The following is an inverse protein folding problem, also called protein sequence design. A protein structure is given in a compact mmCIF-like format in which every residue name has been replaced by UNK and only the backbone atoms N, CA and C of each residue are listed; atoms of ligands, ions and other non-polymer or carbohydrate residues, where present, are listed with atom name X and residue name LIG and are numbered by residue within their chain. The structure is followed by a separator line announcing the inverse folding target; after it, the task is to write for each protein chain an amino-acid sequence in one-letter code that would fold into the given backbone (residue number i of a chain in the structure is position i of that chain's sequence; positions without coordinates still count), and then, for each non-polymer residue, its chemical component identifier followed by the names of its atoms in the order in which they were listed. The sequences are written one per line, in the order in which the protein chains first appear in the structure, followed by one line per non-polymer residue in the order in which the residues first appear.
data_IF_732094420538
#
_entry.id   IF_732094420538
#
_cell.length_a   1.000
_cell.length_b   1.000
_cell.length_c   1.000
_cell.angle_alpha   90.00
_cell.angle_beta   90.00
_cell.angle_gamma   90.00
#
_symmetry.space_group_name_H-M   'P 1'
#
loop_
_entity.id
_entity.type
_entity.pdbx_description
1 polymer ?
#
# COMPACT_ATOMS: atom_id res chain seq x y z
N UNK A 1 1.35 9.23 -2.09
CA UNK A 1 0.43 9.54 -1.11
C UNK A 1 -0.86 7.98 -1.06
N UNK A 2 -0.90 7.89 -0.01
CA UNK A 2 -1.84 6.24 0.22
C UNK A 2 -3.02 7.23 0.56
N UNK A 3 -4.19 6.89 -0.48
CA UNK A 3 -5.43 7.10 -0.26
C UNK A 3 -6.30 5.64 0.52
N UNK A 4 -7.06 5.51 1.30
CA UNK A 4 -8.14 4.34 1.72
C UNK A 4 -9.28 4.60 0.96
N UNK A 5 -10.05 3.45 0.12
CA UNK A 5 -10.58 3.48 -0.59
C UNK A 5 -11.51 2.62 -0.61
N UNK A 6 -11.36 1.46 0.26
CA UNK A 6 -12.23 0.16 0.48
C UNK A 6 -13.66 0.71 0.91
N UNK A 7 -14.55 -0.22 0.58
CA UNK A 7 -15.79 -0.33 0.99
C UNK A 7 -16.13 0.12 2.66
N UNK A 8 -16.86 0.56 2.95
CA UNK A 8 -17.29 1.36 4.07
C UNK A 8 -15.90 2.28 4.64
N UNK A 9 -15.00 3.01 4.19
CA UNK A 9 -14.56 4.12 4.23
C UNK A 9 -15.12 5.23 3.61
N UNK A 10 -14.78 6.47 3.69
CA UNK A 10 -15.09 7.73 3.51
C UNK A 10 -14.42 7.99 1.87
N UNK A 11 -14.97 7.41 0.83
CA UNK A 11 -14.56 7.40 -0.96
C UNK A 11 -14.58 9.06 -0.66
N UNK A 12 -13.43 9.63 -1.92
CA UNK A 12 -13.97 10.40 -2.52
C UNK A 12 -14.94 10.46 -3.87
N UNK A 13 -15.55 11.65 -4.11
CA UNK A 13 -16.25 11.76 -5.79
C UNK A 13 -15.21 12.01 -6.51
N UNK A 14 -15.31 11.21 -7.45
CA UNK A 14 -14.84 11.29 -8.62
C UNK A 14 -13.81 12.94 -9.15
N UNK A 15 -15.32 13.88 -9.03
CA UNK A 15 -14.46 15.21 -9.19
C UNK A 15 -13.55 15.75 -7.77
N UNK A 16 -14.06 15.77 -6.55
CA UNK A 16 -13.33 16.05 -5.56
C UNK A 16 -11.56 14.65 -5.91
N UNK A 17 -11.80 13.50 -6.19
CA UNK A 17 -10.52 13.12 -6.39
C UNK A 17 -9.97 14.41 -7.45
N UNK A 18 -10.38 14.44 -8.53
CA UNK A 18 -9.63 15.52 -9.21
C UNK A 18 -9.22 16.16 -9.15
N UNK A 19 -9.81 17.26 -8.18
CA UNK A 19 -9.46 18.20 -7.21
C UNK A 19 -8.00 18.23 -6.44
N UNK A 20 -8.19 16.48 -5.45
CA UNK A 20 -6.67 16.30 -4.66
C UNK A 20 -6.18 15.78 -5.75
N UNK A 21 -5.86 15.21 -6.62
CA UNK A 21 -4.58 14.87 -7.74
C UNK A 21 -4.25 16.33 -8.03
N UNK A 22 -4.91 17.08 -8.54
CA UNK A 22 -4.35 18.49 -8.81
C UNK A 22 -3.62 19.22 -7.77
N UNK A 23 -3.82 19.28 -6.70
CA UNK A 23 -3.21 19.99 -5.37
C UNK A 23 -1.84 19.19 -5.25
N UNK A 24 -2.22 17.34 -4.71
CA UNK A 24 -0.82 16.94 -5.04
C UNK A 24 0.47 16.98 -5.87
N UNK A 25 -0.41 16.89 -7.02
CA UNK A 25 0.59 17.26 -8.30
C UNK A 25 1.50 18.80 -8.26
N UNK A 26 0.98 19.70 -8.02
CA UNK A 26 1.05 21.11 -7.21
C UNK A 26 2.37 21.05 -6.14
N UNK A 27 2.22 19.90 -5.47
CA UNK A 27 2.81 19.64 -3.76
C UNK A 27 3.63 18.41 -5.04
N UNK A 28 4.11 18.15 -5.94
CA UNK A 28 5.10 17.38 -6.64
C UNK A 28 5.39 15.96 -5.93
N UNK A 29 4.07 15.54 -5.37
CA UNK A 29 3.53 13.86 -5.13
C UNK A 29 4.06 13.48 -6.31
N UNK A 30 4.40 12.33 -6.49
CA UNK A 30 4.95 11.41 -7.91
C UNK A 30 3.81 10.09 -8.00
N UNK A 31 3.11 9.50 -6.62
CA UNK A 31 2.97 8.40 -6.88
C UNK A 31 1.44 8.64 -5.93
N UNK A 32 0.23 7.96 -6.62
CA UNK A 32 -1.26 8.39 -6.05
C UNK A 32 -1.28 6.32 -5.93
N UNK A 33 -1.57 5.84 -4.48
CA UNK A 33 -1.62 4.42 -4.31
C UNK A 33 -3.42 4.75 -3.56
N UNK A 34 -4.31 3.45 -4.36
CA UNK A 34 -5.16 3.26 -3.86
C UNK A 34 -5.60 2.19 -3.06
N UNK A 35 -5.67 2.40 -2.06
CA UNK A 35 -5.84 1.07 -0.89
C UNK A 35 -7.52 0.19 -0.73
N UNK A 36 -7.22 -0.86 -1.16
CA UNK A 36 -8.31 -1.33 -0.82
C UNK A 36 -8.52 -2.14 0.11
N UNK A 37 -9.84 -3.10 0.51
CA UNK A 37 -9.99 -4.22 1.11
C UNK A 37 -10.73 -4.95 0.94
N UNK A 38 -10.54 -6.11 0.69
CA UNK A 38 -11.39 -7.16 -0.09
C UNK A 38 -11.82 -8.24 0.34
N UNK A 39 -13.15 -9.06 0.20
CA UNK A 39 -13.58 -9.99 0.69
C UNK A 39 -13.85 -10.78 -0.25
N UNK A 40 -14.03 -12.24 0.14
CA UNK A 40 -14.27 -13.21 -0.73
C UNK A 40 -15.54 -13.52 -1.24
N UNK A 41 -15.40 -12.59 -2.55
CA UNK A 41 -16.30 -12.36 -4.00
C UNK A 41 -15.36 -12.29 -5.53
N UNK A 42 -16.42 -12.78 -6.16
CA UNK A 42 -16.10 -12.49 -7.40
C UNK A 42 -16.31 -11.28 -8.34
N UNK A 43 -17.73 -10.53 -7.35
CA UNK A 43 -17.93 -9.04 -7.94
C UNK A 43 -17.29 -8.11 -7.60
N UNK A 44 -17.11 -6.85 -8.38
CA UNK A 44 -17.01 -6.24 -8.53
C UNK A 44 -16.86 -5.13 -7.33
N UNK A 45 -15.64 -5.29 -6.56
CA UNK A 45 -15.58 -4.40 -5.37
C UNK A 45 -15.46 -3.18 -4.84
N UNK A 46 -14.45 -2.70 -5.94
CA UNK A 46 -14.18 -1.44 -5.64
C UNK A 46 -15.04 0.12 -5.65
N UNK A 47 -15.38 1.09 -5.32
CA UNK A 47 -16.18 1.92 -5.49
C UNK A 47 -16.23 3.01 -6.47
N UNK A 48 -14.72 2.68 -7.38
CA UNK A 48 -15.07 3.45 -8.67
C UNK A 48 -14.97 2.14 -9.73
N UNK A 49 -15.82 2.56 -10.78
CA UNK A 49 -16.12 1.35 -11.84
C UNK A 49 -14.71 1.14 -12.29
N UNK A 50 -15.08 0.53 -13.42
CA UNK A 50 -13.63 -0.01 -14.12
C UNK A 50 -13.15 0.89 -15.22
N UNK A 51 -14.35 1.13 -15.92
CA UNK A 51 -14.25 3.09 -16.45
C UNK A 51 -13.92 4.12 -15.96
N UNK A 52 -14.27 4.26 -14.56
CA UNK A 52 -13.22 5.72 -13.67
C UNK A 52 -12.37 4.98 -13.45
N UNK A 53 -11.71 4.07 -13.24
CA UNK A 53 -10.34 3.54 -13.31
C UNK A 53 -9.21 3.93 -14.11
N UNK A 54 -10.12 4.07 -15.53
CA UNK A 54 -9.20 4.32 -16.52
C UNK A 54 -9.26 5.78 -17.26
N UNK A 55 -9.73 7.03 -16.63
CA UNK A 55 -10.20 8.00 -16.15
C UNK A 55 -9.39 8.68 -15.10
N UNK A 56 -9.49 7.82 -13.91
CA UNK A 56 -8.15 8.28 -13.06
C UNK A 56 -6.89 8.11 -13.88
N UNK A 57 -6.71 7.08 -14.10
CA UNK A 57 -5.08 6.34 -14.63
C UNK A 57 -4.60 7.71 -15.50
N UNK A 58 -5.72 8.28 -16.49
CA UNK A 58 -5.30 9.15 -17.57
C UNK A 58 -5.14 10.71 -17.04
N UNK A 59 -5.72 10.93 -16.07
CA UNK A 59 -6.01 12.27 -15.15
C UNK A 59 -4.51 12.30 -14.23
N UNK A 60 -4.23 11.29 -13.63
CA UNK A 60 -2.54 11.01 -13.05
C UNK A 60 -1.68 11.17 -13.86
N UNK A 61 -1.94 10.07 -14.95
CA UNK A 61 -0.65 10.80 -16.31
C UNK A 61 -0.80 12.04 -16.93
N UNK A 62 -1.51 12.52 -17.05
CA UNK A 62 -1.48 14.22 -17.53
C UNK A 62 -0.78 15.09 -16.57
N UNK A 63 -0.57 14.61 -15.37
CA UNK A 63 -0.10 15.18 -14.11
C UNK A 63 1.26 14.75 -13.31
N UNK A 64 1.68 14.00 -14.73
CA UNK A 64 3.17 13.25 -13.71
C UNK A 64 3.26 12.58 -12.47
N UNK A 65 1.80 11.84 -12.34
CA UNK A 65 1.14 10.87 -10.83
C UNK A 65 0.89 9.62 -11.10
N UNK A 66 2.15 8.79 -10.80
CA UNK A 66 1.65 7.35 -10.96
C UNK A 66 0.57 6.76 -10.07
N UNK A 67 -0.42 6.30 -10.77
CA UNK A 67 -1.42 5.16 -10.16
C UNK A 67 -0.83 4.40 -9.90
N UNK A 68 -1.57 3.26 -8.54
CA UNK A 68 -0.71 2.00 -8.77
C UNK A 68 -2.66 1.74 -7.08
N UNK A 69 -2.52 0.05 -7.43
CA UNK A 69 -3.48 -0.42 -7.03
C UNK A 69 -2.46 -1.01 -5.04
N UNK A 70 -3.01 -0.11 -4.30
CA UNK A 70 -2.79 -1.73 -2.83
C UNK A 70 -3.89 -2.32 -2.62
N UNK A 71 -3.34 -3.58 -2.64
CA UNK A 71 -4.50 -5.09 -2.78
C UNK A 71 -4.16 -5.37 -0.80
N UNK A 72 -5.46 -4.90 -0.32
CA UNK A 72 -5.43 -6.13 0.70
C UNK A 72 -6.89 -6.35 1.31
N UNK A 73 -6.72 -7.40 2.59
CA UNK A 73 -8.00 -7.86 2.48
C UNK A 73 -8.58 -8.02 4.08
N UNK A 74 -9.79 -8.05 3.97
CA UNK A 74 -10.35 -8.30 5.30
C UNK A 74 -10.16 -8.95 6.52
N UNK A 75 -9.88 -8.76 7.32
CA UNK A 75 -9.37 -9.67 8.96
C UNK A 75 -10.06 -11.14 9.08
N UNK A 76 -11.39 -11.06 8.07
CA UNK A 76 -12.12 -12.78 8.26
C UNK A 76 -11.36 -13.35 7.41
N UNK A 77 -10.48 -12.99 6.21
CA UNK A 77 -10.15 -13.54 5.31
C UNK A 77 -8.71 -14.22 5.85
N UNK A 78 -8.77 -15.68 5.47
CA UNK A 78 -7.38 -17.14 5.89
C UNK A 78 -7.29 -17.23 4.86
N UNK A 79 -5.94 -18.03 4.89
CA UNK A 79 -5.20 -18.16 3.74
C UNK A 79 -5.61 -19.51 2.91
N UNK A 80 -6.86 -20.18 3.05
CA UNK A 80 -7.75 -21.12 2.38
C UNK A 80 -8.50 -20.13 1.58
N UNK A 81 -8.91 -19.32 1.99
CA UNK A 81 -9.92 -17.82 0.97
C UNK A 81 -9.22 -17.39 -0.06
N UNK A 82 -7.35 -17.35 0.56
CA UNK A 82 -6.87 -16.32 -0.81
C UNK A 82 -6.84 -17.52 -2.87
N UNK A 83 -7.29 -18.58 -2.77
CA UNK A 83 -7.01 -19.52 -3.59
C UNK A 83 -8.74 -18.85 -4.64
N UNK A 84 -9.43 -18.43 -3.88
CA UNK A 84 -11.00 -18.50 -5.19
C UNK A 84 -10.64 -16.55 -4.94
N UNK A 85 -10.00 -15.97 -4.19
CA UNK A 85 -9.77 -14.60 -4.55
C UNK A 85 -8.55 -14.10 -5.71
N UNK A 86 -7.84 -14.78 -5.94
CA UNK A 86 -6.86 -14.20 -6.75
C UNK A 86 -7.10 -13.67 -8.60
N UNK A 87 -8.31 -14.58 -8.72
CA UNK A 87 -8.85 -13.78 -10.62
C UNK A 87 -9.35 -12.65 -9.90
N UNK A 88 -10.19 -12.08 -8.82
CA UNK A 88 -10.46 -10.96 -8.38
C UNK A 88 -9.39 -9.90 -8.20
N UNK A 89 -8.03 -10.38 -7.67
CA UNK A 89 -6.97 -9.68 -7.86
C UNK A 89 -6.50 -9.21 -9.16
N UNK A 90 -6.47 -10.28 -9.82
CA UNK A 90 -5.98 -10.16 -11.38
C UNK A 90 -7.00 -9.01 -11.76
N UNK A 91 -7.95 -9.20 -11.87
CA UNK A 91 -9.14 -8.36 -12.07
C UNK A 91 -9.18 -6.55 -12.12
N UNK A 92 -9.03 -6.99 -11.18
CA UNK A 92 -8.82 -5.22 -10.40
C UNK A 92 -6.79 -4.67 -10.74
N UNK A 93 -6.09 -5.58 -10.40
CA UNK A 93 -5.36 -5.15 -11.35
C UNK A 93 -4.96 -4.63 -12.63
N UNK A 94 -5.92 -5.58 -13.72
CA UNK A 94 -5.70 -5.76 -15.16
C UNK A 94 -6.24 -4.06 -15.29
N UNK A 95 -7.26 -3.72 -14.52
CA UNK A 95 -8.23 -2.34 -14.46
C UNK A 95 -7.01 -1.30 -14.70
N UNK A 96 -5.76 -1.08 -14.42
CA UNK A 96 -4.43 0.27 -14.50
C UNK A 96 -4.01 -0.27 -16.06
N UNK A 97 -3.98 0.69 -16.42
CA UNK A 97 -3.29 0.52 -17.93
C UNK A 97 -1.73 0.96 -18.15
N UNK A 98 -1.15 1.23 -17.11
CA UNK A 98 0.63 1.78 -16.56
C UNK A 98 0.96 1.01 -15.67
N UNK A 99 0.55 -0.09 -15.51
CA UNK A 99 0.77 -0.66 -14.47
C UNK A 99 2.44 -1.22 -14.04
N UNK A 100 3.36 -0.39 -12.99
CA UNK A 100 4.83 -0.27 -12.83
C UNK A 100 4.96 -0.53 -11.41
N UNK A 101 4.11 -0.81 -10.50
CA UNK A 101 4.15 -0.83 -9.16
C UNK A 101 2.52 -1.77 -8.68
N UNK A 102 2.80 -2.78 -8.22
CA UNK A 102 1.35 -3.54 -6.98
C UNK A 102 1.77 -3.67 -5.96
N UNK A 103 0.94 -3.02 -5.11
CA UNK A 103 1.50 -2.94 -3.42
C UNK A 103 0.60 -3.60 -2.51
N UNK A 104 0.68 -4.29 -2.17
CA UNK A 104 -0.02 -5.76 -0.85
C UNK A 104 0.46 -4.94 0.10
N UNK A 105 -1.09 -4.64 0.68
CA UNK A 105 -1.47 -4.00 1.84
C UNK A 105 -0.70 -5.39 3.39
N UNK A 106 -1.13 -4.73 4.85
CA UNK A 106 -0.54 -5.43 5.84
C UNK A 106 -1.06 -6.79 5.92
N UNK A 107 -2.48 -6.90 5.84
CA UNK A 107 -3.19 -8.28 6.25
C UNK A 107 -2.61 -9.14 4.84
N UNK A 108 -2.66 -8.97 3.97
CA UNK A 108 -2.24 -9.63 2.84
C UNK A 108 -0.89 -9.93 2.65
N UNK A 109 0.06 -9.01 2.70
CA UNK A 109 1.20 -9.57 2.93
C UNK A 109 1.63 -10.66 4.40
N UNK A 110 0.81 -10.61 5.58
CA UNK A 110 0.99 -11.55 6.28
C UNK A 110 1.02 -12.63 6.26
N UNK A 111 -0.81 -12.77 5.33
CA UNK A 111 -0.65 -14.48 4.83
C UNK A 111 0.03 -14.82 4.01
N UNK A 112 0.34 -13.99 3.25
CA UNK A 112 1.96 -14.93 1.79
C UNK A 112 2.87 -15.14 2.94
N UNK A 113 3.25 -14.30 3.48
CA UNK A 113 4.70 -14.17 3.97
C UNK A 113 4.64 -15.99 5.34
N UNK A 114 3.52 -15.88 6.15
CA UNK A 114 3.23 -16.68 6.89
C UNK A 114 3.02 -18.44 6.26
N UNK A 115 2.40 -18.24 5.56
CA UNK A 115 2.10 -19.17 4.59
C UNK A 115 3.65 -20.15 4.16
N UNK A 116 4.55 -19.87 4.45
CA UNK A 116 6.07 -20.51 4.01
C UNK A 116 6.79 -21.26 5.42
N UNK A 117 5.27 -21.22 6.32
CA UNK A 117 6.05 -22.08 7.89
C UNK A 117 5.57 -23.40 7.73
N UNK A 118 4.42 -23.94 7.24
CA UNK A 118 3.70 -25.33 7.27
C UNK A 118 3.26 -25.76 6.13
N UNK A 119 4.17 -26.23 5.48
CA UNK A 119 3.68 -27.18 4.33
C UNK A 119 2.95 -26.44 3.08
N UNK A 120 2.28 -25.38 3.12
CA UNK A 120 1.71 -24.75 1.94
C UNK A 120 2.59 -23.59 1.36
N UNK A 121 3.69 -23.71 1.03
CA UNK A 121 4.47 -22.46 0.82
C UNK A 121 4.46 -21.78 -0.39
N UNK A 122 3.63 -20.42 -0.39
CA UNK A 122 3.53 -19.74 -1.39
C UNK A 122 4.94 -19.02 -1.31
N UNK A 123 5.96 -19.11 -2.12
CA UNK A 123 6.93 -18.20 -2.18
C UNK A 123 6.87 -16.87 -2.65
N UNK A 124 7.63 -15.90 -2.26
CA UNK A 124 7.52 -14.80 -2.50
C UNK A 124 7.71 -14.56 -4.11
N UNK A 125 8.50 -15.58 -4.82
CA UNK A 125 8.15 -15.54 -6.59
C UNK A 125 7.17 -15.76 -6.91
N UNK A 126 6.03 -16.87 -6.46
CA UNK A 126 5.09 -17.12 -7.04
C UNK A 126 4.09 -15.81 -7.19
N UNK A 127 4.31 -14.81 -6.30
CA UNK A 127 2.83 -13.39 -6.22
C UNK A 127 2.94 -12.99 -7.89
N UNK A 128 3.81 -13.03 -7.84
CA UNK A 128 3.77 -12.42 -9.79
C UNK A 128 2.84 -13.12 -10.67
N UNK A 129 2.79 -14.88 -10.36
CA UNK A 129 2.45 -15.59 -11.17
C UNK A 129 0.96 -15.59 -10.68
N UNK A 130 0.30 -15.69 -9.36
CA UNK A 130 -0.71 -15.99 -9.03
C UNK A 130 -1.98 -14.48 -9.23
N UNK A 131 -0.31 -12.92 -9.38
CA UNK A 131 -1.15 -12.00 -9.78
C UNK A 131 -1.44 -11.74 -11.03
N UNK A 132 -0.92 -12.76 -12.05
CA UNK A 132 -0.63 -12.54 -13.60
C UNK A 132 0.33 -11.26 -14.05
N UNK A 133 0.80 -11.10 -13.15
CA UNK A 133 1.81 -10.31 -13.59
C UNK A 133 3.07 -10.20 -14.70
N UNK A 134 3.40 -9.52 -15.35
CA UNK A 134 4.75 -9.28 -15.79
C UNK A 134 6.23 -9.22 -14.78
N UNK A 135 6.98 -9.96 -15.42
CA UNK A 135 8.38 -9.98 -14.44
C UNK A 135 9.10 -8.65 -13.99
N UNK A 136 8.46 -7.66 -14.73
CA UNK A 136 9.09 -5.99 -14.66
C UNK A 136 8.50 -5.23 -13.75
N UNK A 137 7.33 -5.64 -13.09
CA UNK A 137 6.34 -4.76 -11.96
C UNK A 137 6.78 -4.97 -10.85
N UNK A 138 7.26 -4.00 -10.61
CA UNK A 138 7.56 -4.31 -8.88
C UNK A 138 6.49 -4.16 -8.16
N UNK A 139 6.49 -5.33 -7.27
CA UNK A 139 6.01 -5.63 -5.69
C UNK A 139 6.36 -4.71 -4.85
N UNK A 140 5.29 -3.63 -4.20
CA UNK A 140 5.63 -3.12 -2.89
C UNK A 140 4.97 -4.06 -1.78
N UNK A 141 5.71 -4.88 -0.78
CA UNK A 141 5.06 -5.78 0.19
C UNK A 141 5.35 -5.22 1.50
N UNK A 142 4.22 -5.02 2.04
CA UNK A 142 4.22 -4.34 3.78
C UNK A 142 5.28 -5.66 4.30
N UNK A 143 6.30 -5.32 5.37
CA UNK A 143 7.50 -5.40 6.05
C UNK A 143 7.20 -6.13 7.11
N UNK A 144 6.28 -5.44 8.11
CA UNK A 144 5.78 -5.07 8.96
C UNK A 144 5.93 -6.72 10.50
N UNK A 145 5.34 -7.36 9.56
CA UNK A 145 5.54 -8.93 10.07
C UNK A 145 6.68 -9.73 9.84
N UNK A 146 7.98 -9.07 9.15
CA UNK A 146 9.14 -9.24 8.95
C UNK A 146 10.34 -8.95 10.17
N UNK A 147 9.51 -7.76 10.83
CA UNK A 147 10.58 -6.97 11.85
C UNK A 147 11.16 -7.96 12.63
N UNK A 148 10.05 -9.10 13.23
CA UNK A 148 10.82 -10.30 14.03
C UNK A 148 10.62 -11.71 14.04
N UNK A 149 11.22 -11.27 12.49
CA UNK A 149 11.82 -12.83 11.84
C UNK A 149 13.57 -12.68 11.43
N UNK A 150 13.79 -13.71 11.72
CA UNK A 150 15.74 -13.50 11.57
C UNK A 150 15.10 -13.13 9.57
N UNK A 151 15.62 -12.60 9.19
CA UNK A 151 15.71 -12.16 7.62
C UNK A 151 16.53 -13.38 6.94
N UNK A 152 17.36 -14.03 7.40
CA UNK A 152 18.19 -14.97 7.24
C UNK A 152 18.04 -16.22 6.53
N UNK A 153 16.37 -16.72 7.18
CA UNK A 153 15.74 -17.38 7.00
C UNK A 153 14.74 -17.36 5.37
N UNK A 154 14.38 -16.09 5.05
CA UNK A 154 13.63 -15.53 3.75
C UNK A 154 14.39 -14.77 2.85
N UNK A 155 13.94 -15.58 1.57
CA UNK A 155 14.90 -15.04 0.58
C UNK A 155 13.65 -13.62 0.11
N UNK A 156 14.18 -12.81 -0.16
CA UNK A 156 13.10 -11.76 -0.82
C UNK A 156 14.16 -10.90 -2.18
N UNK A 157 13.10 -11.50 -3.71
CA UNK A 157 13.49 -11.02 -4.56
C UNK A 157 14.11 -9.13 -4.88
N UNK A 158 14.82 -9.25 -5.72
CA UNK A 158 14.89 -8.08 -5.92
C UNK A 158 13.99 -6.72 -6.93
N UNK A 159 13.09 -7.46 -7.02
CA UNK A 159 12.38 -6.81 -7.62
C UNK A 159 10.90 -6.20 -6.62
N UNK A 160 11.38 -6.50 -5.77
CA UNK A 160 10.21 -6.07 -4.28
C UNK A 160 10.71 -4.92 -3.51
N UNK A 161 10.07 -4.22 -3.07
CA UNK A 161 9.95 -2.86 -1.86
C UNK A 161 9.78 -3.21 -0.56
N UNK A 162 10.40 -3.18 0.41
CA UNK A 162 9.58 -3.52 1.64
C UNK A 162 8.98 -2.28 2.08
N UNK A 163 7.69 -2.48 2.46
CA UNK A 163 7.12 -1.43 2.80
C UNK A 163 7.03 -1.16 4.60
N UNK A 164 7.65 -0.26 5.19
CA UNK A 164 7.34 0.22 6.34
C UNK A 164 6.50 0.88 7.02
N UNK A 165 5.61 0.46 7.30
CA UNK A 165 4.34 1.41 8.34
C UNK A 165 4.86 1.81 9.46
N UNK A 166 4.21 2.98 9.89
CA UNK A 166 4.53 3.57 11.23
C UNK A 166 3.12 4.51 11.05
N UNK A 167 2.91 4.04 12.65
CA UNK A 167 1.28 4.76 12.84
C UNK A 167 1.56 6.11 14.03
N UNK A 168 3.08 5.82 15.01
CA UNK A 168 3.01 6.83 16.07
C UNK A 168 3.75 8.05 15.71
N UNK A 169 3.84 9.42 16.53
CA UNK A 169 4.73 10.44 16.15
C UNK A 169 5.91 9.97 16.65
N UNK A 170 6.48 9.22 17.29
CA UNK A 170 7.84 8.40 17.78
C UNK A 170 8.41 7.44 17.25
N UNK A 171 7.15 7.13 15.98
CA UNK A 171 8.20 5.63 15.62
C UNK A 171 9.48 5.91 14.82
N UNK A 172 10.21 4.50 15.23
CA UNK A 172 11.82 4.91 14.81
C UNK A 172 11.88 3.52 13.40
N UNK A 173 11.42 4.70 12.77
CA UNK A 173 11.65 3.64 10.88
C UNK A 173 12.97 3.65 10.97
N UNK A 174 13.95 4.00 11.37
CA UNK A 174 15.12 3.76 11.33
C UNK A 174 15.80 2.13 12.01
N UNK A 175 15.85 2.08 12.65
CA UNK A 175 15.73 1.23 13.92
C UNK A 175 15.08 -0.24 13.13
N UNK A 176 13.63 -0.05 12.43
CA UNK A 176 13.41 -1.07 12.05
C UNK A 176 13.57 -1.56 11.05
N UNK A 177 13.82 -0.77 9.79
CA UNK A 177 14.77 -0.80 8.85
C UNK A 177 16.47 -1.20 8.61
N UNK A 178 17.06 -1.35 9.92
CA UNK A 178 18.13 -1.51 9.55
C UNK A 178 18.87 -2.64 9.38
N UNK A 179 17.94 -4.13 9.64
CA UNK A 179 18.27 -5.16 9.36
C UNK A 179 18.10 -5.25 7.69
N UNK A 180 16.93 -5.29 7.51
CA UNK A 180 16.47 -5.42 5.91
C UNK A 180 17.69 -4.32 5.02
N UNK A 181 18.12 -2.68 5.69
CA UNK A 181 19.40 -2.74 4.65
C UNK A 181 20.40 -3.18 4.70
N UNK A 182 20.72 -4.16 5.89
CA UNK A 182 22.13 -4.73 5.76
C UNK A 182 21.91 -5.95 4.93
N UNK A 183 20.74 -6.98 5.35
CA UNK A 183 21.02 -7.92 3.80
C UNK A 183 20.63 -7.16 2.08
N UNK A 184 20.42 -5.91 2.09
CA UNK A 184 20.37 -5.28 0.65
C UNK A 184 19.30 -5.14 0.44
N UNK A 185 18.00 -5.31 1.19
CA UNK A 185 16.84 -4.81 0.66
C UNK A 185 16.38 -3.58 0.19
N UNK A 186 15.50 -3.59 -0.49
CA UNK A 186 14.60 -1.80 -0.94
C UNK A 186 13.32 -1.79 0.14
N UNK A 187 13.61 -0.54 0.64
CA UNK A 187 12.70 -0.40 1.85
C UNK A 187 12.23 0.62 0.85
N UNK A 188 10.57 1.23 1.92
CA UNK A 188 10.49 2.40 1.53
C UNK A 188 9.22 2.31 2.90
N UNK A 189 9.25 3.98 3.45
CA UNK A 189 8.84 4.01 4.70
C UNK A 189 7.11 4.61 4.46
N UNK A 190 6.07 4.15 5.42
CA UNK A 190 4.88 4.88 5.32
C UNK A 190 4.62 4.97 6.29
N UNK A 191 4.91 6.28 6.07
CA UNK A 191 4.14 7.15 7.69
C UNK A 191 2.48 7.76 7.60
N UNK A 192 2.15 7.75 8.71
CA UNK A 192 0.27 7.40 8.96
C UNK A 192 -0.08 8.75 9.33
N UNK A 193 -1.08 9.26 8.78
CA UNK A 193 -1.14 11.13 8.80
C UNK A 193 -1.87 11.15 10.31
N UNK A 194 -2.34 9.88 11.19
CA UNK A 194 -3.15 10.23 12.76
C UNK A 194 -4.33 10.74 12.25
N UNK A 195 -4.88 10.57 11.17
CA UNK A 195 -6.51 11.37 11.15
C UNK A 195 -7.63 10.45 11.21
N UNK A 196 -7.32 9.00 11.19
CA UNK A 196 -8.54 7.84 11.56
C UNK A 196 -9.30 8.32 12.73
N UNK A 197 -10.22 7.81 12.67
CA UNK A 197 -11.23 7.84 13.32
C UNK A 197 -11.25 9.65 14.29
N UNK A 198 -10.83 10.53 13.77
CA UNK A 198 -10.68 11.78 13.92
C UNK A 198 -11.21 12.94 13.38
N UNK A 199 -12.36 13.90 13.33
CA UNK A 199 -13.16 15.08 12.69
C UNK A 199 -11.70 15.87 12.52
N UNK A 200 -10.58 16.50 13.55
CA UNK A 200 -10.18 17.14 12.84
C UNK A 200 -8.48 17.20 12.82
N UNK A 201 -8.63 15.46 13.08
CA UNK A 201 -6.95 14.51 13.01
C UNK A 201 -6.07 14.84 14.06
N UNK A 202 -5.34 14.36 14.11
CA UNK A 202 -3.80 15.01 14.60
C UNK A 202 -3.07 15.56 14.17
N UNK A 203 -2.96 16.71 14.00
CA UNK A 203 -1.94 17.54 12.81
C UNK A 203 -0.08 17.27 13.15
N UNK A 204 0.07 17.65 14.70
CA UNK A 204 1.22 17.20 15.69
C UNK A 204 1.63 15.96 15.14
N UNK A 205 0.85 15.14 15.62
CA UNK A 205 1.29 13.69 15.30
C UNK A 205 1.61 13.00 14.31
N UNK A 206 0.55 13.66 12.89
CA UNK A 206 1.31 13.52 11.48
C UNK A 206 2.43 14.36 11.56
N UNK A 207 2.89 15.24 11.83
CA UNK A 207 3.89 16.02 11.05
C UNK A 207 4.79 15.33 11.73
N UNK A 208 5.02 15.08 13.05
CA UNK A 208 6.19 14.27 13.72
C UNK A 208 6.14 13.17 12.68
N UNK A 209 5.05 12.40 12.91
CA UNK A 209 5.77 11.38 12.00
C UNK A 209 6.34 11.27 10.59
N UNK A 210 5.63 11.81 9.86
CA UNK A 210 6.19 12.56 8.51
C UNK A 210 7.99 12.36 8.64
N UNK A 211 7.71 13.59 9.71
CA UNK A 211 9.41 14.35 9.40
C UNK A 211 10.02 13.10 9.91
N UNK A 212 10.07 12.54 11.09
CA UNK A 212 10.56 11.21 11.12
C UNK A 212 11.34 10.22 10.51
N UNK A 213 9.99 9.63 9.23
CA UNK A 213 9.95 9.04 8.34
C UNK A 213 11.38 9.66 7.02
N UNK A 214 10.99 10.61 7.05
CA UNK A 214 12.00 11.70 5.87
C UNK A 214 13.10 11.82 6.30
N UNK A 215 13.30 11.54 7.50
CA UNK A 215 15.01 11.94 8.46
C UNK A 215 15.47 10.26 8.25
N UNK A 216 14.62 9.09 8.66
CA UNK A 216 14.78 7.93 8.77
C UNK A 216 15.44 7.67 7.12
N UNK A 217 14.58 8.21 5.91
CA UNK A 217 15.23 8.05 4.25
C UNK A 217 16.34 8.56 4.02
N UNK A 218 16.70 9.57 4.39
CA UNK A 218 17.89 9.90 4.46
C UNK A 218 19.52 9.61 5.46
N UNK A 219 18.50 8.68 6.33
CA UNK A 219 20.15 7.88 6.98
C UNK A 219 20.11 6.49 6.45
N UNK A 220 18.76 5.80 6.64
CA UNK A 220 18.88 4.29 6.03
C UNK A 220 18.91 4.14 4.57
N UNK A 221 18.84 5.16 3.56
CA UNK A 221 19.16 4.91 2.28
C UNK A 221 17.78 4.61 1.57
N UNK A 222 16.90 4.65 2.25
CA UNK A 222 15.44 4.02 2.01
C UNK A 222 15.12 4.84 0.48
N UNK A 223 13.72 4.40 -0.49
CA UNK A 223 13.92 4.85 -1.48
C UNK A 223 12.97 6.76 -1.82
N UNK A 224 12.06 6.35 -0.79
CA UNK A 224 11.38 7.29 -0.23
C UNK A 224 10.25 7.23 0.77
N UNK A 225 9.44 7.91 0.86
CA UNK A 225 8.14 7.67 1.80
C UNK A 225 7.03 7.59 0.91
N UNK A 226 6.03 7.37 1.98
CA UNK A 226 4.37 7.12 1.08
C UNK A 226 3.78 7.43 2.81
N UNK A 227 3.06 8.64 2.06
CA UNK A 227 1.96 9.37 3.61
C UNK A 227 0.50 8.80 3.38
N UNK A 228 0.40 8.01 4.02
CA UNK A 228 -0.65 7.19 4.28
C UNK A 228 -1.99 7.44 4.95
N UNK A 229 -3.48 7.72 4.35
CA UNK A 229 -4.33 8.28 4.87
C UNK A 229 -4.97 7.11 4.99
N UNK A 230 -5.80 7.03 5.99
CA UNK A 230 -6.54 5.64 6.68
C UNK A 230 -8.13 6.64 6.55
N UNK A 231 -8.77 6.15 6.23
CA UNK A 231 -10.32 6.18 6.41
C UNK A 231 -11.51 6.13 8.06
N UNK A 232 -10.53 5.04 8.43
CA UNK A 232 -10.90 4.98 9.45
C UNK A 232 -12.26 4.00 9.75
N UNK A 233 -13.08 4.13 10.78
CA UNK A 233 -14.27 3.62 11.55
C UNK A 233 -15.08 5.12 11.08
N UNK A 234 -16.47 4.74 10.80
CA UNK A 234 -17.25 5.34 10.75
C UNK A 234 -17.58 7.23 9.76
N UNK A 235 -16.91 7.05 8.72
CA UNK A 235 -16.82 7.60 7.85
C UNK A 235 -16.29 9.26 8.27
N UNK A 236 -15.64 9.24 10.01
CA UNK A 236 -15.77 10.83 10.14
C UNK A 236 -14.30 11.52 9.82
N UNK A 237 -13.70 10.53 9.27
CA UNK A 237 -12.24 11.21 9.26
C UNK A 237 -12.20 12.35 7.68
N UNK A 238 -11.71 13.36 8.19
CA UNK A 238 -11.81 14.37 6.53
C UNK A 238 -10.73 14.21 5.65
N UNK A 239 -10.44 14.16 4.44
CA UNK A 239 -9.81 14.26 3.10
C UNK A 239 -8.69 14.58 3.56
N UNK A 240 -7.58 14.26 3.22
CA UNK A 240 -5.98 14.82 2.95
C UNK A 240 -5.78 16.14 2.02
N UNK A 241 -5.50 17.23 2.69
CA UNK A 241 -5.41 18.43 2.17
C UNK A 241 -5.78 19.19 0.82
#
# INVERSE_FOLDING_TARGET
VLVDIAPMSRVPTLDYLFEMIDKWSSLKVSHLHLYTRLVPSREWQLCYKQSDMVMIDRYCHDRFINLLPVLDIDNSVRHQDLEEMWPTFQDIVASFTNLRYVHLGPRLSSLLICAGEESSKVSLQEIWHHLALPADVTIMLCSNTLHNLHLSKVYIPPNIILMDYGFQADYDFADWTQEFHQYGCTTCLCPGTASWNSLAGCPEASICNIYRAVQAVGSTGAVGTVVAHWSGSYHITHYPF
#
